data_IF_868554156966
#
_entry.id   IF_868554156966
#
_cell.length_a   1.000
_cell.length_b   1.000
_cell.length_c   1.000
_cell.angle_alpha   90.00
_cell.angle_beta   90.00
_cell.angle_gamma   90.00
#
_symmetry.space_group_name_H-M   'P 1'
#
loop_
_entity.id
_entity.type
_entity.pdbx_description
1 polymer ?
#
# COMPACT_ATOMS: atom_id res chain seq x y z
N UNK A 1 -20.76 43.20 -71.37
CA UNK A 1 -20.04 42.20 -70.92
C UNK A 1 -18.70 42.45 -71.08
N UNK A 2 -17.83 42.56 -69.51
CA UNK A 2 -16.28 43.11 -69.68
C UNK A 2 -16.21 42.02 -68.13
N UNK A 3 -15.77 40.66 -68.42
CA UNK A 3 -15.41 39.70 -67.03
C UNK A 3 -14.67 40.90 -66.71
N UNK A 4 -14.62 41.02 -65.65
CA UNK A 4 -12.94 41.27 -64.65
C UNK A 4 -12.45 40.31 -63.82
N UNK A 5 -11.46 40.02 -63.94
CA UNK A 5 -10.55 39.10 -63.69
C UNK A 5 -10.03 39.38 -62.22
N UNK A 6 -10.56 40.11 -61.32
CA UNK A 6 -9.32 40.45 -59.97
C UNK A 6 -11.27 40.28 -59.00
N UNK A 7 -11.45 39.38 -58.72
CA UNK A 7 -12.22 39.42 -57.61
C UNK A 7 -11.14 39.76 -56.34
N UNK A 8 -10.97 40.98 -55.79
CA UNK A 8 -9.83 40.53 -54.23
C UNK A 8 -11.03 40.07 -53.27
N UNK A 9 -10.53 38.70 -52.45
CA UNK A 9 -11.36 38.48 -51.67
C UNK A 9 -10.49 38.98 -50.28
N UNK A 10 -11.53 39.74 -49.74
CA UNK A 10 -11.08 40.93 -48.63
C UNK A 10 -11.45 40.24 -47.15
N UNK A 11 -10.48 40.54 -46.21
CA UNK A 11 -10.36 39.64 -45.05
C UNK A 11 -11.72 40.27 -43.69
N UNK A 12 -12.58 40.07 -44.33
CA UNK A 12 -14.23 39.77 -43.95
C UNK A 12 -14.93 38.92 -44.44
N UNK A 13 -14.39 37.84 -44.95
CA UNK A 13 -14.83 36.86 -46.46
C UNK A 13 -15.20 35.43 -45.13
N UNK A 14 -14.61 35.44 -44.22
CA UNK A 14 -14.81 33.88 -43.46
C UNK A 14 -15.21 34.13 -42.18
N UNK A 15 -16.44 33.97 -41.75
CA UNK A 15 -16.69 33.61 -39.96
C UNK A 15 -15.88 32.31 -39.65
N UNK A 16 -15.31 32.62 -39.15
CA UNK A 16 -14.01 31.79 -38.25
C UNK A 16 -15.31 31.56 -37.35
N UNK A 17 -15.30 29.94 -37.36
CA UNK A 17 -16.37 28.82 -36.28
C UNK A 17 -14.93 28.77 -34.90
N UNK A 18 -15.65 29.61 -34.68
CA UNK A 18 -14.86 29.62 -32.89
C UNK A 18 -15.12 28.63 -32.27
N UNK A 19 -14.22 27.32 -32.81
CA UNK A 19 -14.51 25.94 -31.48
C UNK A 19 -14.61 26.56 -30.34
N UNK A 20 -15.34 26.40 -29.39
CA UNK A 20 -15.84 26.42 -28.20
C UNK A 20 -14.77 25.91 -27.40
N UNK A 21 -13.49 26.37 -27.06
CA UNK A 21 -12.07 26.05 -26.15
C UNK A 21 -14.01 26.08 -24.67
N UNK A 22 -13.46 24.31 -24.29
CA UNK A 22 -13.94 24.17 -23.20
C UNK A 22 -13.56 25.31 -21.49
N UNK A 23 -14.73 26.09 -21.16
CA UNK A 23 -13.49 27.28 -20.14
C UNK A 23 -12.50 26.43 -19.67
N UNK A 24 -11.55 26.77 -19.61
CA UNK A 24 -10.30 26.29 -18.35
C UNK A 24 -10.41 27.13 -17.09
N UNK A 25 -10.47 26.27 -16.02
CA UNK A 25 -10.93 26.65 -15.41
C UNK A 25 -9.96 27.62 -14.47
N UNK A 26 -10.29 28.86 -14.14
CA UNK A 26 -9.24 30.09 -13.42
C UNK A 26 -9.17 29.53 -12.37
N UNK A 27 -7.04 28.90 -12.67
CA UNK A 27 -6.63 28.97 -11.38
C UNK A 27 -6.84 29.82 -10.51
N UNK A 28 -6.83 30.45 -9.32
CA UNK A 28 -6.86 31.38 -8.78
C UNK A 28 -5.49 31.62 -8.53
N UNK A 29 -5.34 33.21 -8.77
CA UNK A 29 -3.61 33.70 -8.62
C UNK A 29 -3.69 34.03 -7.37
N UNK A 30 -3.50 33.58 -6.50
CA UNK A 30 -2.58 33.69 -5.21
C UNK A 30 -1.64 34.01 -5.49
N UNK A 31 -1.02 35.30 -5.18
CA UNK A 31 0.02 35.95 -5.13
C UNK A 31 1.16 35.53 -3.98
N UNK A 32 2.11 35.85 -5.32
CA UNK A 32 3.72 35.48 -4.51
C UNK A 32 3.79 35.71 -3.37
N UNK A 33 4.29 34.85 -2.51
CA UNK A 33 4.74 34.85 -1.15
C UNK A 33 3.64 34.48 -0.10
N UNK A 34 2.51 34.23 -0.23
CA UNK A 34 1.94 33.23 0.82
C UNK A 34 1.99 31.97 1.26
N UNK A 35 2.35 31.72 2.04
CA UNK A 35 2.87 30.07 2.78
C UNK A 35 1.33 29.61 2.33
N UNK A 36 1.65 28.09 2.03
CA UNK A 36 0.55 27.08 1.77
C UNK A 36 -0.76 27.54 2.65
N UNK A 37 -2.42 27.69 2.80
CA UNK A 37 -3.34 27.84 3.67
C UNK A 37 -3.11 26.43 4.62
N UNK A 38 -2.48 25.24 4.20
CA UNK A 38 -2.08 24.26 5.14
C UNK A 38 -0.54 23.40 4.55
N UNK A 39 -0.50 22.60 5.37
CA UNK A 39 1.15 22.44 5.90
C UNK A 39 0.84 20.94 4.57
N UNK A 40 1.59 20.49 3.31
CA UNK A 40 1.32 19.83 2.94
C UNK A 40 1.52 18.41 3.94
N UNK A 41 0.46 17.68 4.12
CA UNK A 41 0.68 16.46 4.99
C UNK A 41 1.67 15.33 4.11
N UNK A 42 2.35 15.25 5.18
CA UNK A 42 3.35 13.83 4.74
C UNK A 42 2.86 12.70 4.26
N UNK A 43 2.75 12.12 3.55
CA UNK A 43 1.86 10.86 3.26
C UNK A 43 3.26 9.59 3.91
N UNK A 44 2.29 9.43 5.50
CA UNK A 44 3.16 8.69 6.07
C UNK A 44 2.73 7.21 6.26
N UNK A 45 3.34 6.08 5.55
CA UNK A 45 2.96 4.43 5.51
C UNK A 45 2.48 4.35 6.85
N UNK A 46 1.34 3.78 6.38
CA UNK A 46 0.61 2.97 7.69
C UNK A 46 1.52 2.18 8.31
N UNK A 47 1.25 1.16 9.48
CA UNK A 47 1.66 0.18 10.07
C UNK A 47 0.54 -0.53 10.13
N UNK A 48 0.97 -1.97 9.45
CA UNK A 48 -0.08 -3.31 9.88
C UNK A 48 0.60 -4.49 10.61
N UNK A 49 -0.47 -4.98 11.20
CA UNK A 49 0.10 -5.95 12.28
C UNK A 49 0.01 -7.73 11.06
N UNK A 50 1.30 -8.26 10.93
CA UNK A 50 1.41 -9.44 10.60
C UNK A 50 2.04 -10.48 10.91
N UNK A 51 1.14 -11.87 10.67
CA UNK A 51 1.86 -13.04 11.02
C UNK A 51 2.69 -14.39 10.20
N UNK A 52 3.53 -14.21 10.22
CA UNK A 52 4.44 -14.78 9.45
C UNK A 52 5.01 -16.23 9.84
N UNK A 53 4.91 -17.35 9.13
CA UNK A 53 5.67 -18.23 9.79
C UNK A 53 6.78 -18.74 10.28
N UNK A 54 7.29 -19.09 11.20
CA UNK A 54 8.87 -19.37 11.53
C UNK A 54 9.73 -20.41 10.83
N UNK A 55 8.72 -21.47 9.78
CA UNK A 55 9.78 -22.16 9.08
C UNK A 55 10.21 -21.48 7.87
N UNK A 56 9.00 -20.70 7.29
CA UNK A 56 8.86 -20.10 5.62
C UNK A 56 8.66 -18.87 5.09
N UNK A 57 8.93 -18.37 6.41
CA UNK A 57 8.14 -16.50 6.50
C UNK A 57 6.89 -16.10 5.72
N UNK A 58 5.95 -17.20 5.26
CA UNK A 58 4.83 -16.95 4.76
C UNK A 58 3.85 -16.03 5.45
N UNK A 59 3.45 -15.03 5.11
CA UNK A 59 2.30 -14.30 5.98
C UNK A 59 1.14 -15.24 5.71
N UNK A 60 0.69 -15.26 6.65
CA UNK A 60 -0.12 -16.26 7.80
C UNK A 60 -1.77 -14.96 7.76
N UNK A 61 -3.01 -15.62 7.84
CA UNK A 61 -3.59 -14.70 7.95
C UNK A 61 -3.83 -14.90 9.77
N UNK A 62 -4.66 -14.11 10.61
CA UNK A 62 -4.86 -13.86 12.24
C UNK A 62 -5.68 -15.37 12.28
N UNK A 63 -6.59 -15.81 11.32
CA UNK A 63 -7.82 -16.99 11.80
C UNK A 63 -6.74 -17.95 11.63
N UNK A 64 -5.61 -18.30 10.65
CA UNK A 64 -4.88 -19.63 10.84
C UNK A 64 -4.17 -19.53 12.02
N UNK A 65 -3.22 -18.65 12.18
CA UNK A 65 -2.40 -18.26 13.38
C UNK A 65 -2.69 -19.16 14.45
N UNK A 66 -4.07 -18.03 14.79
CA UNK A 66 -4.29 -18.89 16.24
C UNK A 66 -5.16 -20.04 16.39
N UNK A 67 -5.63 -20.59 14.82
CA UNK A 67 -6.31 -21.64 15.36
C UNK A 67 -5.20 -22.91 15.74
N UNK A 68 -5.42 -23.93 16.42
CA UNK A 68 -4.87 -25.21 16.77
C UNK A 68 -4.38 -26.17 15.89
N UNK A 69 -5.42 -26.37 15.16
CA UNK A 69 -5.03 -27.37 14.18
C UNK A 69 -4.72 -26.89 12.29
N UNK A 70 -4.59 -25.13 12.35
CA UNK A 70 -3.70 -24.84 11.23
C UNK A 70 -2.42 -25.37 10.89
N UNK A 71 -2.49 -25.28 9.96
CA UNK A 71 -1.06 -25.76 9.18
C UNK A 71 -0.75 -24.53 8.14
N UNK A 72 0.76 -24.59 7.94
CA UNK A 72 1.51 -22.97 7.06
C UNK A 72 0.50 -23.67 5.44
N UNK A 73 0.36 -23.11 4.70
CA UNK A 73 -0.66 -23.15 3.35
C UNK A 73 0.93 -23.11 2.22
N UNK A 74 2.45 -23.19 2.67
CA UNK A 74 3.49 -23.25 1.85
C UNK A 74 4.28 -24.41 2.14
N UNK A 75 4.58 -24.35 3.79
CA UNK A 75 4.93 -25.84 4.29
C UNK A 75 4.90 -26.84 5.23
N UNK A 76 3.47 -26.77 5.21
CA UNK A 76 2.63 -27.41 5.74
C UNK A 76 2.84 -27.50 7.49
N UNK A 77 4.01 -26.60 8.10
CA UNK A 77 4.39 -27.00 9.27
C UNK A 77 2.97 -26.34 10.22
N UNK A 78 3.10 -27.15 11.32
CA UNK A 78 2.39 -27.19 12.26
C UNK A 78 2.26 -25.77 12.42
N UNK A 79 1.17 -24.58 13.00
CA UNK A 79 1.23 -23.48 13.23
C UNK A 79 1.36 -23.13 15.03
N UNK A 80 0.47 -24.04 15.57
CA UNK A 80 0.53 -24.08 17.20
C UNK A 80 1.36 -24.95 17.41
N UNK A 81 2.55 -24.73 17.47
CA UNK A 81 4.09 -24.98 18.01
C UNK A 81 4.90 -23.92 18.43
N UNK A 82 5.77 -24.31 19.54
CA UNK A 82 6.47 -23.47 20.34
C UNK A 82 7.42 -22.40 19.85
N UNK A 83 7.64 -23.07 18.50
CA UNK A 83 8.94 -22.11 17.26
C UNK A 83 8.03 -20.55 16.88
N UNK A 84 6.43 -20.63 17.15
CA UNK A 84 5.37 -20.10 16.21
C UNK A 84 4.99 -19.10 17.81
N UNK A 85 5.17 -19.12 18.76
CA UNK A 85 4.86 -18.64 20.08
C UNK A 85 5.70 -17.23 20.07
N UNK A 86 4.99 -16.07 20.85
CA UNK A 86 5.68 -14.86 21.29
C UNK A 86 6.30 -15.48 22.39
N UNK A 87 6.14 -16.14 23.51
CA UNK A 87 6.74 -16.52 24.71
C UNK A 87 7.98 -17.72 24.54
N UNK A 88 8.42 -18.16 23.51
CA UNK A 88 9.38 -18.86 23.25
C UNK A 88 10.32 -18.07 23.04
N UNK A 89 11.68 -18.46 24.70
CA UNK A 89 12.57 -17.76 24.70
C UNK A 89 13.34 -18.58 25.36
N UNK A 90 14.57 -19.02 24.31
CA UNK A 90 16.24 -19.68 24.63
C UNK A 90 16.47 -20.10 25.91
N UNK A 91 16.40 -18.85 26.66
CA UNK A 91 17.00 -18.23 27.53
C UNK A 91 16.17 -18.33 28.63
N UNK A 92 15.24 -18.99 28.69
CA UNK A 92 14.55 -19.23 30.28
C UNK A 92 14.22 -20.76 30.13
N UNK A 93 13.60 -21.15 31.36
CA UNK A 93 13.36 -22.63 31.83
C UNK A 93 12.57 -23.11 31.04
N UNK A 94 12.52 -24.15 31.11
CA UNK A 94 11.80 -24.97 29.53
C UNK A 94 11.97 -24.24 28.03
N UNK A 95 12.63 -23.52 28.14
CA UNK A 95 12.62 -22.47 27.15
C UNK A 95 11.56 -21.72 26.38
N UNK A 96 10.76 -21.24 27.99
CA UNK A 96 9.53 -20.35 27.95
C UNK A 96 9.29 -19.17 28.56
N UNK A 97 8.86 -18.10 28.72
CA UNK A 97 8.77 -16.99 29.37
C UNK A 97 7.88 -17.30 30.43
N UNK A 98 6.87 -17.99 30.42
CA UNK A 98 5.57 -18.95 31.34
C UNK A 98 6.18 -19.80 31.84
N UNK A 99 5.62 -20.47 32.97
CA UNK A 99 5.60 -21.11 34.07
C UNK A 99 5.30 -22.27 33.27
N UNK A 100 5.57 -23.20 32.63
CA UNK A 100 5.26 -24.08 32.16
C UNK A 100 5.50 -25.98 32.89
N UNK A 101 4.64 -26.28 33.40
CA UNK A 101 5.10 -27.30 34.36
C UNK A 101 5.72 -28.72 33.69
N UNK A 102 6.08 -29.26 32.00
CA UNK A 102 6.88 -29.46 31.78
C UNK A 102 7.54 -28.79 30.29
N UNK A 103 8.65 -29.27 29.98
CA UNK A 103 9.42 -28.92 28.65
C UNK A 103 8.22 -29.79 27.74
N UNK A 104 7.93 -28.70 26.68
CA UNK A 104 7.51 -29.48 25.58
C UNK A 104 9.02 -29.53 24.73
N UNK A 105 8.43 -31.21 23.97
CA UNK A 105 9.46 -31.23 23.17
C UNK A 105 9.02 -32.32 21.80
N UNK A 106 8.87 -32.41 20.94
CA UNK A 106 9.84 -31.60 19.92
C UNK A 106 9.13 -29.79 19.63
N UNK A 107 10.09 -28.69 19.46
CA UNK A 107 9.26 -27.26 19.41
C UNK A 107 9.12 -27.29 18.27
N UNK A 108 8.91 -27.68 17.12
CA UNK A 108 8.39 -27.54 15.94
C UNK A 108 6.82 -28.42 15.38
N UNK A 109 6.44 -29.59 16.58
CA UNK A 109 5.32 -30.44 15.97
C UNK A 109 4.08 -29.50 17.08
N UNK A 110 3.04 -29.74 16.55
CA UNK A 110 1.70 -29.25 17.21
C UNK A 110 1.97 -29.56 18.34
N UNK A 111 1.85 -28.37 19.70
CA UNK A 111 1.45 -28.77 21.03
C UNK A 111 -0.01 -28.41 21.17
N UNK A 112 -0.07 -28.65 22.51
CA UNK A 112 -1.36 -28.03 23.12
C UNK A 112 -1.54 -27.31 24.71
N UNK A 113 -0.71 -26.43 24.40
CA UNK A 113 0.05 -25.33 25.53
C UNK A 113 -0.86 -24.45 25.27
N UNK A 114 -1.43 -24.19 26.56
CA UNK A 114 -2.87 -23.20 27.00
C UNK A 114 -2.22 -21.94 26.83
N UNK A 115 -0.93 -21.48 27.25
CA UNK A 115 -0.19 -20.08 26.77
C UNK A 115 0.61 -20.40 25.67
N UNK A 116 -0.80 -20.64 24.53
CA UNK A 116 0.03 -20.53 22.93
C UNK A 116 -0.28 -18.95 22.68
N UNK A 117 0.43 -18.01 22.38
CA UNK A 117 -0.03 -16.91 21.32
C UNK A 117 1.02 -16.27 20.48
N UNK A 118 0.41 -16.34 19.02
CA UNK A 118 1.15 -16.34 17.93
C UNK A 118 2.28 -15.14 17.98
N UNK A 119 2.87 -15.55 17.55
CA UNK A 119 3.80 -13.95 16.72
C UNK A 119 3.62 -13.13 16.06
N UNK A 120 2.95 -12.42 16.57
CA UNK A 120 3.03 -10.77 15.34
C UNK A 120 4.20 -9.90 15.12
N UNK A 121 4.09 -9.46 14.12
CA UNK A 121 5.19 -8.57 13.95
C UNK A 121 4.77 -7.12 13.58
N UNK A 122 4.86 -6.34 13.70
CA UNK A 122 4.58 -4.90 12.69
C UNK A 122 4.88 -4.28 11.51
N UNK A 123 4.41 -4.02 10.56
CA UNK A 123 5.38 -4.38 9.28
C UNK A 123 4.56 -2.47 8.83
N UNK A 124 5.95 -1.75 8.75
CA UNK A 124 5.29 -0.88 7.71
C UNK A 124 4.52 -0.95 6.21
N UNK A 125 3.30 -0.29 6.04
CA UNK A 125 3.12 -0.58 4.21
C UNK A 125 3.73 0.17 3.55
N UNK A 126 4.32 -0.62 2.52
CA UNK A 126 5.03 -0.04 1.93
C UNK A 126 4.36 0.00 0.29
N UNK A 127 3.13 -0.92 0.63
CA UNK A 127 2.31 -1.02 -0.78
C UNK A 127 1.61 1.01 -0.87
N UNK A 128 2.06 1.40 -1.55
CA UNK A 128 1.25 2.56 -1.68
C UNK A 128 -0.50 2.08 -2.33
N UNK A 129 -0.84 3.18 -1.48
CA UNK A 129 -2.84 2.67 -2.42
C UNK A 129 -3.04 3.54 -3.56
N UNK A 130 -1.83 3.32 -4.58
CA UNK A 130 -2.24 3.94 -5.83
C UNK A 130 -3.49 2.67 -6.21
N UNK A 131 -4.48 3.76 -6.26
CA UNK A 131 -5.42 3.39 -6.94
C UNK A 131 -5.54 3.03 -8.36
N UNK A 132 -5.96 2.22 -8.92
CA UNK A 132 -6.07 1.60 -10.31
C UNK A 132 -6.06 3.02 -11.46
N UNK A 133 -6.64 4.32 -10.78
CA UNK A 133 -6.39 5.07 -11.70
C UNK A 133 -5.34 6.24 -11.87
N UNK A 134 -4.21 6.10 -10.40
CA UNK A 134 -2.85 6.79 -10.58
C UNK A 134 -1.86 5.97 -11.22
N UNK A 135 -1.75 5.09 -11.48
CA UNK A 135 -0.98 4.52 -12.50
C UNK A 135 -0.88 5.57 -13.69
N UNK A 136 -1.48 6.23 -14.54
CA UNK A 136 -1.90 7.48 -15.36
C UNK A 136 -1.39 8.73 -14.84
N UNK A 137 -1.91 8.65 -13.65
CA UNK A 137 -1.54 9.80 -12.82
C UNK A 137 0.34 10.03 -12.48
N UNK A 138 0.41 9.42 -12.49
CA UNK A 138 2.29 8.99 -11.85
C UNK A 138 3.20 9.34 -13.09
N UNK A 139 2.70 8.61 -14.29
CA UNK A 139 3.05 9.39 -15.77
C UNK A 139 3.09 10.61 -15.96
N UNK A 140 2.00 11.25 -16.03
CA UNK A 140 1.59 12.38 -15.95
C UNK A 140 2.59 13.42 -15.54
N UNK A 141 2.56 13.42 -13.82
CA UNK A 141 3.26 14.11 -12.90
C UNK A 141 4.90 14.19 -13.28
N UNK A 142 5.15 12.80 -14.01
CA UNK A 142 6.66 12.81 -14.18
C UNK A 142 6.51 13.47 -16.02
N UNK A 143 5.72 13.46 -16.59
CA UNK A 143 5.73 14.57 -18.06
C UNK A 143 5.58 15.93 -17.48
N UNK A 144 5.21 16.24 -16.57
CA UNK A 144 5.08 17.39 -16.36
C UNK A 144 5.81 18.39 -15.70
N UNK A 145 7.53 17.40 -14.72
CA UNK A 145 8.29 18.29 -14.37
C UNK A 145 9.61 18.70 -15.45
N UNK A 146 9.57 18.21 -16.81
CA UNK A 146 10.41 18.56 -18.14
C UNK A 146 9.56 19.03 -18.92
N UNK A 147 8.28 19.63 -19.12
CA UNK A 147 8.16 20.65 -19.93
C UNK A 147 8.13 22.03 -19.32
#
# INVERSE_FOLDING_TARGET
>A
MSERKYRQRGYQDEPRERTEQRPQQKKEYAPRGQPPVQPKTFNMPGFREVVKCARCGTELTVAAAWSAAAQCPRCQADLHSCAQCVHFDTGAAFECQKPVAARVSPKDVRNTCSYFEPRTTVERETKSSVSPDSASGAKKAFDDLFK
#
